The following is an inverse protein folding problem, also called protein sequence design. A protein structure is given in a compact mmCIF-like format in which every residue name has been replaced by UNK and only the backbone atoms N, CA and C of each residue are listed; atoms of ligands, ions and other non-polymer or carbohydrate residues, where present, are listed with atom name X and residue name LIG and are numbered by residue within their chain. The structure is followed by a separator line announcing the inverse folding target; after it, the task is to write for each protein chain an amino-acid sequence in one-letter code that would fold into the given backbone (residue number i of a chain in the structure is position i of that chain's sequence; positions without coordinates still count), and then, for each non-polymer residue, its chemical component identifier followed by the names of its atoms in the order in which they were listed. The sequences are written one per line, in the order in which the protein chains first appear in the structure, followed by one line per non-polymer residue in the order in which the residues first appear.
data_IF_722129370567
#
_entry.id   IF_722129370567
#
_cell.length_a   1.000
_cell.length_b   1.000
_cell.length_c   1.000
_cell.angle_alpha   90.00
_cell.angle_beta   90.00
_cell.angle_gamma   90.00
#
_symmetry.space_group_name_H-M   'P 1'
#
loop_
_entity.id
_entity.type
_entity.pdbx_description
1 polymer ?
#
# COMPACT_ATOMS: atom_id res chain seq x y z
N UNK A 1 -17.31 20.06 11.06
CA UNK A 1 -18.76 21.04 10.99
C UNK A 1 -19.01 20.65 9.32
N UNK A 2 -19.83 19.87 8.90
CA UNK A 2 -20.74 19.57 7.95
C UNK A 2 -20.07 20.48 6.29
N UNK A 3 -20.12 19.91 5.78
CA UNK A 3 -19.81 21.15 4.33
C UNK A 3 -21.21 21.57 3.92
N UNK A 4 -20.58 22.92 3.31
CA UNK A 4 -21.80 23.40 2.86
C UNK A 4 -22.63 22.92 1.58
N UNK A 5 -23.92 22.72 1.67
CA UNK A 5 -24.16 22.58 0.07
C UNK A 5 -23.78 22.77 -1.04
N UNK A 6 -22.92 24.29 -1.09
CA UNK A 6 -21.99 24.62 -2.18
C UNK A 6 -20.78 24.39 -2.10
N UNK A 7 -20.54 23.69 -1.37
CA UNK A 7 -18.89 22.91 -0.76
C UNK A 7 -19.37 21.75 -1.48
N UNK A 8 -20.13 20.95 -1.43
CA UNK A 8 -20.48 19.24 -1.13
C UNK A 8 -20.94 19.30 -3.23
N UNK A 9 -21.77 20.60 -3.82
CA UNK A 9 -21.63 20.80 -5.20
C UNK A 9 -20.32 20.92 -5.74
N UNK A 10 -19.28 22.32 -5.40
CA UNK A 10 -17.73 22.36 -5.48
C UNK A 10 -17.40 20.51 -5.92
N UNK A 11 -17.28 20.26 -5.24
CA UNK A 11 -16.73 18.83 -5.58
C UNK A 11 -17.20 17.66 -6.11
N UNK A 12 -18.36 17.72 -6.50
CA UNK A 12 -19.02 16.80 -7.62
C UNK A 12 -18.93 18.20 -8.87
N UNK A 13 -18.99 18.86 -8.85
CA UNK A 13 -18.66 19.85 -10.27
C UNK A 13 -17.14 19.18 -10.72
N UNK A 14 -16.21 19.56 -9.91
CA UNK A 14 -14.72 19.30 -10.23
C UNK A 14 -15.13 17.00 -10.67
N UNK A 15 -15.46 16.60 -9.92
CA UNK A 15 -15.17 15.09 -10.37
C UNK A 15 -16.22 15.12 -11.52
N UNK A 16 -16.67 15.73 -11.87
CA UNK A 16 -17.70 15.80 -13.50
C UNK A 16 -16.77 16.34 -14.92
N UNK A 17 -15.93 17.42 -14.43
CA UNK A 17 -15.50 17.78 -14.61
C UNK A 17 -14.08 16.96 -15.29
N UNK A 18 -13.62 16.54 -14.31
CA UNK A 18 -12.62 15.10 -15.33
C UNK A 18 -13.05 14.39 -15.77
N UNK A 19 -14.64 14.23 -15.54
CA UNK A 19 -15.44 13.24 -16.43
C UNK A 19 -15.22 13.12 -17.57
N UNK A 20 -16.07 14.93 -18.01
CA UNK A 20 -16.10 15.51 -19.38
C UNK A 20 -14.90 15.97 -19.95
N UNK A 21 -13.74 15.80 -19.18
CA UNK A 21 -12.20 15.81 -19.46
C UNK A 21 -11.58 14.54 -20.36
N UNK A 22 -12.22 13.42 -20.12
CA UNK A 22 -12.04 12.14 -20.56
C UNK A 22 -11.31 11.13 -19.27
N UNK A 23 -11.61 11.71 -17.67
CA UNK A 23 -11.34 10.50 -17.41
C UNK A 23 -12.65 9.36 -17.23
N UNK A 24 -12.43 8.12 -17.31
CA UNK A 24 -13.70 7.09 -17.44
C UNK A 24 -14.33 7.50 -16.09
N UNK A 25 -13.89 7.14 -14.87
CA UNK A 25 -14.75 7.36 -13.96
C UNK A 25 -14.17 7.45 -12.54
N UNK A 26 -14.66 8.29 -11.33
CA UNK A 26 -13.95 8.56 -10.36
C UNK A 26 -14.68 8.47 -9.11
N UNK A 27 -14.35 7.84 -7.80
CA UNK A 27 -15.37 7.76 -6.49
C UNK A 27 -13.95 8.47 -5.47
N UNK A 28 -14.78 9.61 -5.06
CA UNK A 28 -14.26 10.24 -4.03
C UNK A 28 -15.29 10.14 -2.73
N UNK A 29 -14.27 10.30 -1.32
CA UNK A 29 -15.04 10.33 0.02
C UNK A 29 -14.25 10.92 0.73
N UNK A 30 -15.21 11.51 1.56
CA UNK A 30 -14.13 12.60 3.11
C UNK A 30 -15.11 12.39 3.96
N UNK A 31 -14.00 12.52 5.03
CA UNK A 31 -15.19 12.30 6.72
C UNK A 31 -14.36 12.88 7.34
N UNK A 32 -14.84 13.26 8.45
CA UNK A 32 -14.44 14.89 9.30
C UNK A 32 -13.68 13.80 10.56
N UNK A 33 -12.87 14.79 11.61
CA UNK A 33 -12.37 14.06 12.60
C UNK A 33 -13.00 13.24 13.62
N UNK A 34 -14.54 13.07 13.61
CA UNK A 34 -15.58 12.50 14.06
C UNK A 34 -16.18 11.22 13.10
N UNK A 35 -15.90 11.34 12.11
CA UNK A 35 -15.89 9.90 11.59
C UNK A 35 -17.32 10.33 10.65
N UNK A 36 -17.91 11.11 10.37
CA UNK A 36 -19.27 11.99 9.93
C UNK A 36 -18.62 12.03 8.22
N UNK A 37 -19.53 11.61 7.50
CA UNK A 37 -19.32 11.56 6.07
C UNK A 37 -19.27 12.75 5.85
N UNK A 38 -18.47 13.86 5.02
CA UNK A 38 -18.80 15.32 4.62
C UNK A 38 -19.08 15.32 3.19
N UNK A 39 -18.30 14.06 2.22
CA UNK A 39 -18.86 13.89 0.52
C UNK A 39 -18.65 12.47 0.61
N UNK A 40 -19.41 12.11 0.02
CA UNK A 40 -19.34 10.59 -1.09
C UNK A 40 -19.58 10.96 -2.08
N UNK A 41 -19.00 10.18 -3.45
CA UNK A 41 -19.71 10.73 -4.89
C UNK A 41 -18.90 9.99 -5.62
N UNK A 42 -19.58 9.38 -6.52
CA UNK A 42 -19.21 9.09 -7.89
C UNK A 42 -19.29 9.49 -9.05
N UNK A 43 -18.50 9.85 -10.25
CA UNK A 43 -19.30 10.07 -11.50
C UNK A 43 -17.89 9.31 -12.75
N UNK A 44 -18.92 8.95 -13.65
CA UNK A 44 -18.38 8.44 -14.43
C UNK A 44 -19.07 6.63 -15.05
N UNK A 45 -18.10 6.26 -15.68
CA UNK A 45 -18.31 4.63 -15.86
C UNK A 45 -17.41 3.93 -15.02
N UNK A 46 -17.10 2.57 -14.63
CA UNK A 46 -16.17 1.62 -14.06
C UNK A 46 -15.08 1.43 -15.45
N UNK A 47 -15.17 1.85 -16.89
CA UNK A 47 -14.35 1.69 -17.82
C UNK A 47 -14.35 2.68 -18.90
N UNK A 48 -13.51 3.38 -19.98
CA UNK A 48 -13.86 3.82 -21.08
C UNK A 48 -14.25 2.80 -21.87
N UNK A 49 -14.33 2.18 -21.69
CA UNK A 49 -15.58 1.28 -22.98
C UNK A 49 -16.64 0.34 -22.48
N UNK A 50 -16.93 0.77 -21.08
CA UNK A 50 -18.01 0.20 -20.25
C UNK A 50 -19.23 1.09 -20.05
N UNK A 51 -20.47 1.08 -20.12
CA UNK A 51 -21.55 1.47 -19.86
C UNK A 51 -22.20 1.43 -18.45
N UNK A 52 -21.51 1.00 -17.79
CA UNK A 52 -21.81 0.87 -16.22
C UNK A 52 -21.44 1.98 -15.65
N UNK A 53 -22.05 2.43 -14.43
CA UNK A 53 -21.59 3.57 -13.71
C UNK A 53 -20.83 3.37 -12.50
N UNK A 54 -20.09 4.08 -12.29
CA UNK A 54 -18.83 3.99 -11.27
C UNK A 54 -20.26 4.19 -9.70
N UNK A 55 -19.75 3.24 -9.06
CA UNK A 55 -20.34 3.32 -8.15
C UNK A 55 -19.39 3.42 -6.33
N UNK A 56 -19.90 4.51 -5.79
CA UNK A 56 -19.09 4.74 -4.71
C UNK A 56 -19.79 3.32 -3.63
N UNK A 57 -20.27 2.98 -3.65
CA UNK A 57 -20.99 1.61 -2.70
C UNK A 57 -20.28 0.56 -2.72
N UNK A 58 -19.90 -0.32 -4.03
CA UNK A 58 -19.45 -1.30 -4.53
C UNK A 58 -18.52 -1.48 -5.56
N UNK A 59 -17.98 -0.28 -5.67
CA UNK A 59 -16.49 -0.47 -6.72
C UNK A 59 -15.50 -0.16 -6.02
N UNK A 60 -14.70 -1.42 -6.18
CA UNK A 60 -13.28 -1.97 -5.95
C UNK A 60 -12.46 -1.47 -6.55
N UNK A 61 -11.61 -1.00 -5.90
CA UNK A 61 -10.00 -0.54 -6.56
C UNK A 61 -8.91 -1.18 -6.53
N UNK A 62 -8.22 -2.01 -7.14
CA UNK A 62 -6.83 -1.99 -6.67
C UNK A 62 -5.99 -0.76 -6.06
N UNK A 63 -5.69 -0.53 -5.00
CA UNK A 63 -4.70 0.92 -4.48
C UNK A 63 -4.06 0.98 -4.19
N UNK A 64 -3.09 -0.19 -4.99
CA UNK A 64 -1.83 0.06 -5.01
C UNK A 64 -0.86 0.20 -3.80
N UNK A 65 -0.47 1.29 -3.88
CA UNK A 65 1.05 1.82 -3.02
C UNK A 65 0.18 2.33 -1.50
N UNK A 66 -1.38 2.49 -1.55
CA UNK A 66 -2.27 2.41 -0.28
C UNK A 66 -1.79 1.61 0.74
N UNK A 67 -1.47 0.07 0.22
CA UNK A 67 -1.53 -0.62 1.11
C UNK A 67 -0.64 -0.31 2.29
N UNK A 68 0.66 0.35 1.90
CA UNK A 68 1.85 0.27 2.69
C UNK A 68 1.43 1.10 3.93
N UNK A 69 0.26 1.90 3.87
CA UNK A 69 -0.19 2.94 5.20
C UNK A 69 -0.57 1.54 6.09
N UNK A 70 -0.95 0.48 5.74
CA UNK A 70 -1.93 -0.82 6.61
C UNK A 70 -0.87 -1.64 7.02
N UNK A 71 0.51 -1.86 5.79
CA UNK A 71 1.70 -2.44 6.21
C UNK A 71 2.55 -1.76 7.68
N UNK A 72 2.81 -0.84 7.28
CA UNK A 72 3.04 0.16 8.02
C UNK A 72 2.33 0.32 9.75
N UNK A 73 0.98 0.30 9.91
CA UNK A 73 0.07 0.29 10.71
C UNK A 73 0.89 -1.25 11.42
N UNK A 74 0.53 -2.21 11.22
CA UNK A 74 0.67 -3.82 11.36
C UNK A 74 1.88 -3.65 11.68
N UNK A 75 3.15 -3.25 11.40
CA UNK A 75 4.56 -3.11 11.79
C UNK A 75 3.95 -2.92 13.23
N UNK A 76 4.24 -1.63 13.25
CA UNK A 76 3.65 -0.36 14.86
C UNK A 76 2.74 -1.09 15.31
N UNK A 77 1.98 -1.80 15.05
CA UNK A 77 1.38 -2.65 16.16
C UNK A 77 2.02 -3.91 17.20
N UNK A 78 2.78 -3.73 16.20
CA UNK A 78 4.31 -5.43 16.54
C UNK A 78 5.26 -4.67 17.63
N UNK A 79 5.64 -3.41 17.31
CA UNK A 79 6.58 -2.53 18.04
C UNK A 79 5.58 -2.44 19.45
N UNK A 80 4.49 -1.56 19.58
CA UNK A 80 3.54 -1.38 20.75
C UNK A 80 3.41 -2.14 21.66
N UNK A 81 3.39 -4.27 21.24
CA UNK A 81 3.46 -5.14 22.18
C UNK A 81 4.30 -5.46 22.02
N UNK A 82 5.35 -4.91 21.98
CA UNK A 82 7.15 -5.18 22.68
C UNK A 82 7.69 -6.18 21.72
N UNK A 83 7.02 -6.81 20.48
CA UNK A 83 7.57 -7.93 20.14
C UNK A 83 8.40 -7.60 18.53
N UNK A 84 8.96 -6.29 18.42
CA UNK A 84 9.84 -5.74 17.55
C UNK A 84 10.52 -4.70 18.09
N UNK A 85 11.37 -4.25 17.61
CA UNK A 85 12.17 -2.61 17.57
C UNK A 85 12.25 -2.13 16.23
N UNK A 86 11.82 -0.96 16.42
CA UNK A 86 11.80 -0.11 15.45
C UNK A 86 13.98 -0.37 14.97
N UNK A 87 14.00 0.05 15.46
CA UNK A 87 15.81 0.26 15.77
C UNK A 87 16.71 -1.27 15.72
N UNK A 88 16.25 -2.31 15.95
CA UNK A 88 16.74 -3.80 16.44
C UNK A 88 17.03 -4.29 15.27
N UNK A 89 18.12 -4.22 14.37
CA UNK A 89 19.02 -4.41 13.54
C UNK A 89 19.21 -6.27 13.44
N UNK A 90 19.89 -6.59 14.99
CA UNK A 90 20.18 -7.94 15.10
C UNK A 90 18.75 -8.51 14.90
N UNK A 91 17.57 -8.06 15.46
CA UNK A 91 16.08 -8.65 15.43
C UNK A 91 15.83 -9.06 14.07
N UNK A 92 16.33 -7.78 13.03
CA UNK A 92 15.70 -7.60 11.42
C UNK A 92 16.48 -9.22 11.26
N UNK A 93 17.96 -9.38 11.22
CA UNK A 93 18.66 -10.40 10.78
C UNK A 93 18.53 -11.46 10.99
N UNK A 94 18.10 -11.52 12.45
CA UNK A 94 17.55 -12.82 12.65
C UNK A 94 15.81 -13.57 12.62
N UNK A 95 15.18 -12.66 12.15
CA UNK A 95 13.85 -12.81 11.16
C UNK A 95 13.95 -12.85 9.74
N UNK A 96 14.71 -12.06 9.70
CA UNK A 96 15.03 -11.75 7.82
C UNK A 96 16.51 -12.40 7.54
N UNK A 97 16.95 -13.49 7.81
CA UNK A 97 18.71 -13.40 7.58
C UNK A 97 19.24 -13.13 5.59
N UNK A 98 18.10 -13.67 4.86
CA UNK A 98 18.02 -13.15 3.64
C UNK A 98 18.20 -11.69 3.21
N UNK A 99 17.51 -10.60 4.00
CA UNK A 99 18.46 -8.98 3.98
C UNK A 99 19.66 -8.97 4.36
N UNK A 100 19.97 -9.98 5.21
CA UNK A 100 21.73 -9.76 5.47
C UNK A 100 22.83 -10.19 4.68
N UNK A 101 22.16 -11.04 3.74
CA UNK A 101 23.05 -11.53 2.92
C UNK A 101 23.37 -11.14 1.53
N UNK A 102 22.48 -9.79 1.54
CA UNK A 102 22.39 -9.01 0.44
C UNK A 102 23.65 -8.26 -0.15
N UNK A 103 23.68 -8.13 -1.40
CA UNK A 103 24.92 -7.51 -2.17
C UNK A 103 23.79 -6.08 -2.29
N UNK A 104 24.85 -5.30 -2.23
CA UNK A 104 24.30 -3.56 -2.58
C UNK A 104 25.37 -3.12 -4.55
N UNK A 105 23.70 -2.82 -5.03
CA UNK A 105 25.22 -2.57 -6.18
C UNK A 105 24.59 -1.01 -6.64
N UNK A 106 25.39 -0.10 -5.93
CA UNK A 106 25.45 1.15 -6.59
C UNK A 106 25.70 1.45 -7.84
N UNK A 107 26.22 0.63 -8.28
CA UNK A 107 26.26 0.80 -10.06
C UNK A 107 25.63 0.04 -11.00
N UNK A 108 24.98 -0.20 -10.02
CA UNK A 108 23.74 -1.68 -10.46
C UNK A 108 24.74 -2.93 -11.03
N UNK A 109 25.92 -3.15 -11.25
CA UNK A 109 26.87 -4.09 -11.50
C UNK A 109 27.89 -4.57 -10.27
N UNK A 110 28.72 -3.74 -9.38
CA UNK A 110 29.71 -4.61 -8.66
C UNK A 110 28.71 -4.18 -7.40
N UNK A 111 28.66 -5.91 -7.01
CA UNK A 111 28.35 -6.52 -5.36
C UNK A 111 29.56 -5.54 -4.56
N UNK A 112 28.49 -4.68 -3.64
CA UNK A 112 29.56 -4.52 -2.43
C UNK A 112 28.80 -5.06 -1.53
N UNK A 113 29.11 -5.13 0.00
CA UNK A 113 29.14 -5.67 1.32
C UNK A 113 27.91 -4.62 2.00
N UNK A 114 27.14 -4.40 2.80
CA UNK A 114 26.71 -3.76 3.67
C UNK A 114 27.39 -3.12 4.51
N UNK A 115 27.38 -1.51 4.70
CA UNK A 115 28.21 -1.07 5.51
C UNK A 115 27.58 -0.91 6.85
N UNK A 116 26.12 -0.52 6.78
CA UNK A 116 25.16 -0.61 8.08
C UNK A 116 24.36 -1.85 8.04
N UNK A 117 23.53 -2.38 8.67
CA UNK A 117 22.60 -3.25 8.49
C UNK A 117 21.04 -2.52 8.55
N UNK A 118 20.23 -3.40 8.12
CA UNK A 118 18.77 -2.88 7.80
C UNK A 118 18.30 -3.00 9.48
N UNK A 119 17.25 -1.39 9.34
CA UNK A 119 16.32 -1.80 10.26
C UNK A 119 15.14 -1.77 10.42
N UNK A 120 13.83 -2.45 11.24
CA UNK A 120 12.36 -1.94 10.92
C UNK A 120 12.27 0.03 10.52
N UNK A 121 12.89 0.64 11.21
CA UNK A 121 12.96 2.13 10.81
C UNK A 121 12.95 2.29 9.01
N UNK A 122 14.69 1.63 9.01
CA UNK A 122 14.79 2.06 7.83
C UNK A 122 13.76 1.36 6.48
N UNK A 123 13.13 0.31 6.90
CA UNK A 123 12.22 -0.32 5.74
C UNK A 123 10.78 0.50 5.84
N UNK A 124 10.65 1.08 6.92
CA UNK A 124 9.16 1.83 6.77
C UNK A 124 9.58 3.45 6.41
N UNK A 125 10.73 4.02 6.45
CA UNK A 125 11.03 5.31 6.60
C UNK A 125 11.48 4.87 4.46
N UNK A 126 11.52 3.58 3.83
CA UNK A 126 12.16 3.92 2.39
C UNK A 126 13.95 4.14 2.65
N UNK A 127 14.25 4.20 3.95
CA UNK A 127 16.18 4.37 3.30
C UNK A 127 16.60 2.90 4.06
N UNK A 128 15.79 1.43 3.24
CA UNK A 128 16.78 0.60 3.73
C UNK A 128 17.66 0.55 2.29
N UNK A 129 17.54 1.11 1.44
CA UNK A 129 18.27 0.60 0.27
C UNK A 129 17.77 0.13 -1.22
N UNK A 130 16.35 -0.76 -0.78
CA UNK A 130 15.70 -1.23 -1.92
C UNK A 130 14.99 -0.47 -3.17
N UNK A 131 14.80 -0.64 -3.92
CA UNK A 131 14.72 -0.05 -4.92
C UNK A 131 13.56 -0.72 -5.99
N UNK A 132 12.40 -0.25 -6.39
CA UNK A 132 11.73 -1.32 -7.90
C UNK A 132 11.88 -1.26 -8.79
N UNK A 133 12.22 -2.10 -10.00
CA UNK A 133 12.66 -2.60 -11.10
C UNK A 133 12.32 -1.51 -11.99
N UNK A 134 10.85 -1.05 -11.53
CA UNK A 134 9.99 -0.28 -12.48
C UNK A 134 10.42 1.06 -12.86
N UNK A 135 11.32 1.41 -11.76
CA UNK A 135 11.79 2.79 -11.63
C UNK A 135 12.89 2.36 -11.36
N UNK A 136 14.38 2.02 -10.92
CA UNK A 136 15.43 1.50 -11.22
C UNK A 136 16.00 0.91 -11.74
N UNK A 137 16.75 1.59 -13.04
CA UNK A 137 16.96 0.63 -13.81
C UNK A 137 18.49 -0.41 -13.44
N UNK A 138 19.25 0.14 -12.19
CA UNK A 138 19.99 -1.28 -11.41
C UNK A 138 19.35 -2.44 -10.84
N UNK A 139 18.04 -2.67 -10.79
CA UNK A 139 16.91 -3.45 -10.91
C UNK A 139 17.16 -4.53 -11.94
N UNK A 140 17.57 -5.85 -12.43
CA UNK A 140 17.33 -6.32 -13.70
C UNK A 140 16.08 -6.41 -13.65
N UNK A 141 15.06 -6.78 -14.45
CA UNK A 141 13.58 -7.27 -14.11
C UNK A 141 13.07 -7.40 -15.21
N UNK A 142 11.78 -8.47 -15.30
CA UNK A 142 11.32 -8.67 -16.74
C UNK A 142 10.09 -7.63 -17.06
N UNK A 143 10.34 -6.52 -16.65
CA UNK A 143 8.50 -6.01 -16.36
C UNK A 143 7.58 -5.86 -15.78
N UNK A 144 7.41 -6.92 -15.26
CA UNK A 144 6.50 -7.37 -13.88
C UNK A 144 6.77 -6.75 -12.85
N UNK A 145 5.28 -6.50 -11.63
CA UNK A 145 5.82 -5.75 -10.54
C UNK A 145 5.95 -7.20 -9.53
N UNK A 146 6.85 -6.25 -8.88
CA UNK A 146 7.34 -7.40 -7.71
C UNK A 146 6.22 -8.05 -6.82
N UNK A 147 6.31 -9.12 -6.99
CA UNK A 147 5.22 -9.57 -5.74
C UNK A 147 3.54 -9.92 -6.47
N UNK A 148 3.66 -9.48 -7.76
CA UNK A 148 2.42 -9.72 -8.70
C UNK A 148 1.66 -10.89 -8.66
N UNK A 149 2.81 -12.24 -8.70
CA UNK A 149 2.67 -13.25 -8.96
C UNK A 149 2.07 -13.97 -8.02
N UNK A 150 2.41 -13.91 -6.71
CA UNK A 150 2.22 -13.99 -5.18
C UNK A 150 3.40 -15.38 -5.35
N UNK A 151 4.61 -14.86 -5.78
CA UNK A 151 5.82 -15.74 -5.47
C UNK A 151 6.59 -14.64 -4.44
N UNK A 152 6.81 -15.39 -3.28
CA UNK A 152 7.43 -14.55 -2.35
C UNK A 152 9.35 -14.46 -2.41
N UNK A 153 9.84 -14.77 -3.36
CA UNK A 153 10.84 -15.26 -4.12
C UNK A 153 11.45 -13.40 -4.97
N UNK A 154 10.12 -13.01 -5.60
CA UNK A 154 10.40 -11.33 -6.06
C UNK A 154 11.31 -10.47 -5.08
N UNK A 155 10.67 -10.77 -3.82
CA UNK A 155 10.92 -9.94 -2.73
C UNK A 155 12.55 -10.44 -2.55
N UNK A 156 12.54 -11.53 -2.05
CA UNK A 156 13.44 -12.11 -0.77
C UNK A 156 14.62 -12.17 -2.13
N UNK A 157 14.74 -12.68 -3.63
CA UNK A 157 15.64 -12.33 -4.35
C UNK A 157 16.16 -10.69 -5.08
N UNK A 158 15.57 -9.80 -4.36
CA UNK A 158 15.53 -8.88 -4.61
C UNK A 158 17.24 -8.15 -4.22
N UNK A 159 17.29 -7.18 -5.06
CA UNK A 159 19.28 -7.01 -4.58
C UNK A 159 18.95 -4.87 -3.64
N UNK A 160 20.01 -4.93 -3.16
CA UNK A 160 19.98 -3.22 -2.56
C UNK A 160 20.34 -2.75 -3.45
N UNK A 161 20.41 -1.30 -3.92
CA UNK A 161 20.68 -0.67 -5.11
C UNK A 161 21.89 0.61 -4.08
N UNK A 162 21.16 0.73 -3.17
CA UNK A 162 21.74 1.83 -2.30
C UNK A 162 22.64 1.49 -0.63
N UNK A 163 23.33 1.92 0.12
CA UNK A 163 23.90 1.57 0.99
C UNK A 163 22.25 1.65 2.41
N UNK A 164 22.46 0.78 3.29
CA UNK A 164 20.86 1.21 3.89
C UNK A 164 21.58 2.24 4.81
N UNK A 165 20.54 3.00 4.83
CA UNK A 165 20.26 4.74 5.59
C UNK A 165 21.15 5.49 4.77
N UNK A 166 21.50 5.29 3.12
CA UNK A 166 22.50 6.00 3.22
C UNK A 166 21.60 7.36 2.37
N UNK A 167 20.53 7.15 1.72
CA UNK A 167 19.54 7.56 1.23
C UNK A 167 18.29 7.20 0.87
N UNK A 168 17.19 8.22 0.92
CA UNK A 168 15.71 7.70 0.19
C UNK A 168 15.77 7.38 -0.94
N UNK A 169 15.13 5.57 -1.21
CA UNK A 169 14.72 5.13 -2.02
C UNK A 169 13.59 4.60 -2.05
N UNK A 170 12.81 4.56 -3.09
CA UNK A 170 11.05 4.07 -3.17
C UNK A 170 11.50 2.62 -3.63
N UNK A 171 11.14 1.68 -3.07
CA UNK A 171 10.96 0.30 -3.56
C UNK A 171 10.47 -0.84 -2.42
N UNK A 172 10.93 -2.06 -2.38
CA UNK A 172 9.93 -3.15 -1.72
C UNK A 172 9.89 -3.12 -0.65
N UNK A 173 10.44 -2.34 0.26
CA UNK A 173 10.77 -1.71 1.96
C UNK A 173 9.70 -2.35 2.73
N UNK A 174 8.42 -2.12 1.96
CA UNK A 174 6.96 -2.71 2.88
C UNK A 174 7.08 -3.99 2.39
N UNK A 175 7.11 -4.20 1.53
CA UNK A 175 6.83 -5.65 1.19
C UNK A 175 7.86 -6.92 2.20
N UNK A 176 8.88 -5.94 2.75
CA UNK A 176 10.07 -6.69 3.53
C UNK A 176 9.31 -6.59 4.72
N UNK A 177 8.83 -5.63 5.38
CA UNK A 177 8.27 -5.38 6.52
C UNK A 177 6.75 -5.96 6.71
N UNK A 178 5.91 -6.22 6.23
CA UNK A 178 5.32 -7.31 5.77
C UNK A 178 5.44 -8.81 5.85
N UNK A 179 6.58 -8.80 5.17
CA UNK A 179 7.48 -10.41 5.68
C UNK A 179 7.77 -10.53 7.19
N UNK A 180 8.11 -9.53 7.79
CA UNK A 180 8.27 -9.67 8.82
C UNK A 180 7.36 -9.94 10.14
N UNK A 181 6.04 -8.96 9.74
CA UNK A 181 5.00 -9.17 10.37
C UNK A 181 4.18 -10.80 10.26
N UNK A 182 4.21 -11.49 9.09
CA UNK A 182 4.10 -12.39 8.72
C UNK A 182 4.77 -13.45 9.70
N UNK A 183 6.19 -13.52 10.11
CA UNK A 183 6.95 -14.46 10.46
C UNK A 183 6.80 -13.76 11.86
N UNK A 184 6.96 -12.83 12.88
CA UNK A 184 6.56 -12.52 13.80
C UNK A 184 4.89 -13.04 14.56
N UNK A 185 3.89 -12.90 13.45
CA UNK A 185 2.53 -13.09 14.05
C UNK A 185 2.03 -14.46 13.58
N UNK A 186 2.98 -15.23 13.14
CA UNK A 186 2.21 -16.47 12.40
C UNK A 186 1.77 -16.44 11.71
N UNK A 187 0.93 -15.24 11.34
CA UNK A 187 -0.15 -15.08 10.33
C UNK A 187 0.24 -14.91 8.75
N UNK A 188 -0.70 -15.00 7.64
CA UNK A 188 -0.64 -14.30 6.55
C UNK A 188 -0.56 -12.67 7.15
N UNK A 189 -0.24 -11.55 5.67
CA UNK A 189 -0.30 -10.48 6.21
C UNK A 189 -1.62 -10.04 5.60
N UNK A 190 -2.45 -10.28 5.29
CA UNK A 190 -4.04 -10.05 4.88
C UNK A 190 -4.68 -10.87 5.91
N UNK A 191 -4.60 -11.77 6.73
CA UNK A 191 -5.40 -12.27 8.07
C UNK A 191 -5.00 -11.15 9.11
N UNK A 192 -3.96 -11.07 9.30
CA UNK A 192 -3.43 -9.75 10.17
C UNK A 192 -4.02 -8.67 9.51
N UNK A 193 -4.19 -8.05 8.54
CA UNK A 193 -4.81 -7.08 8.37
C UNK A 193 -6.32 -6.82 8.24
N UNK A 194 -6.88 -7.90 8.32
CA UNK A 194 -8.43 -8.36 8.81
C UNK A 194 -8.57 -8.35 9.94
N UNK A 195 -7.93 -9.36 10.89
CA UNK A 195 -8.17 -9.55 12.45
C UNK A 195 -7.54 -8.42 13.28
N UNK A 196 -6.44 -7.45 12.74
CA UNK A 196 -6.24 -6.37 13.67
C UNK A 196 -6.32 -4.83 13.52
N UNK A 197 -6.69 -5.05 12.24
CA UNK A 197 -7.23 -3.43 11.89
C UNK A 197 -8.61 -3.38 11.14
N UNK A 198 -8.81 -4.37 10.08
CA UNK A 198 -9.93 -3.90 9.44
C UNK A 198 -11.62 -4.18 10.38
N UNK A 199 -11.38 -5.48 11.33
CA UNK A 199 -12.06 -5.76 12.04
C UNK A 199 -12.78 -4.63 13.35
N UNK A 200 -11.41 -4.25 13.58
CA UNK A 200 -12.01 -3.14 14.50
C UNK A 200 -12.14 -1.64 14.04
N UNK A 201 -11.78 -1.68 13.14
CA UNK A 201 -12.67 -0.71 12.13
C UNK A 201 -13.40 -0.72 11.21
N UNK A 202 -14.37 -1.70 11.52
CA UNK A 202 -16.00 -2.34 11.00
C UNK A 202 -15.77 -2.15 9.49
N UNK A 203 -14.66 -2.36 8.86
CA UNK A 203 -14.16 -3.18 7.16
C UNK A 203 -14.56 -4.57 7.28
N UNK A 204 -14.96 -4.62 6.50
CA UNK A 204 -15.16 -5.77 5.81
C UNK A 204 -14.59 -6.70 4.76
N UNK A 205 -14.65 -7.89 4.53
CA UNK A 205 -13.30 -8.48 3.40
C UNK A 205 -14.12 -8.14 2.05
N UNK A 206 -15.79 -7.64 1.77
CA UNK A 206 -15.97 -6.96 0.83
C UNK A 206 -15.43 -6.03 0.92
N UNK A 207 -15.34 -4.83 1.73
CA UNK A 207 -14.76 -3.63 1.94
C UNK A 207 -13.18 -3.63 1.37
N UNK A 208 -12.36 -4.03 1.97
CA UNK A 208 -11.32 -4.15 1.79
C UNK A 208 -10.72 -5.52 1.56
N UNK A 209 -9.56 -6.42 1.02
CA UNK A 209 -9.22 -7.50 0.97
C UNK A 209 -7.44 -7.30 -0.17
N UNK A 210 -7.02 -8.58 -0.10
CA UNK A 210 -6.16 -9.13 -1.09
C UNK A 210 -6.44 -9.77 -1.71
N UNK A 211 -7.59 -10.36 -1.64
CA UNK A 211 -8.07 -11.50 -3.14
C UNK A 211 -9.83 -10.94 -3.09
N UNK A 212 -9.92 -9.89 -3.64
CA UNK A 212 -11.43 -8.96 -4.31
C UNK A 212 -11.72 -10.01 -5.09
N UNK A 213 -13.26 -9.84 -5.03
CA UNK A 213 -13.79 -10.00 -6.08
C UNK A 213 -14.28 -9.29 -7.45
N UNK A 214 -14.03 -9.92 -8.52
CA UNK A 214 -13.33 -9.51 -9.92
C UNK A 214 -15.31 -8.50 -10.21
N UNK A 215 -15.88 -9.44 -9.21
CA UNK A 215 -17.56 -8.63 -10.31
C UNK A 215 -17.91 -7.24 -9.87
N UNK A 216 -17.06 -6.45 -9.23
CA UNK A 216 -17.73 -5.35 -9.07
C UNK A 216 -15.66 -4.00 -9.58
N UNK A 217 -15.20 -4.87 -9.79
CA UNK A 217 -13.61 -4.30 -10.40
C UNK A 217 -13.69 -2.92 -10.84
N UNK A 218 -13.21 -2.17 -10.93
CA UNK A 218 -13.32 -0.92 -11.83
C UNK A 218 -11.92 -1.17 -12.65
N UNK A 219 -12.14 -1.27 -13.94
CA UNK A 219 -11.43 -1.24 -15.02
C UNK A 219 -10.04 -0.64 -15.38
N UNK A 220 -8.29 -1.04 -15.50
CA UNK A 220 -7.63 -0.19 -15.82
C UNK A 220 -7.28 -0.18 -17.20
N UNK A 221 -6.56 1.47 -17.21
CA UNK A 221 -6.35 1.75 -18.34
C UNK A 221 -4.72 2.36 -18.30
N UNK A 222 -4.56 2.29 -19.71
CA UNK A 222 -3.18 3.01 -20.08
C UNK A 222 -3.34 3.89 -21.23
N UNK A 223 -2.75 5.37 -20.94
CA UNK A 223 -2.67 6.07 -22.54
C UNK A 223 -1.43 5.88 -23.17
N UNK A 224 -2.10 5.59 -24.64
CA UNK A 224 -1.08 5.36 -25.37
C UNK A 224 -1.05 6.74 -25.95
N UNK A 225 0.86 5.92 -26.70
CA UNK A 225 1.07 7.23 -27.60
C UNK A 225 0.55 7.76 -28.36
N UNK A 226 -0.67 7.73 -29.11
CA UNK A 226 -1.50 8.45 -29.85
C UNK A 226 -2.26 9.48 -28.65
N UNK A 227 -2.25 9.18 -27.70
CA UNK A 227 -2.89 10.10 -26.26
C UNK A 227 -4.32 9.30 -25.99
N UNK A 228 -4.71 8.60 -26.67
CA UNK A 228 -6.18 7.94 -26.55
C UNK A 228 -5.81 7.15 -25.06
N UNK A 229 -6.63 7.03 -24.28
CA UNK A 229 -6.78 6.13 -22.62
C UNK A 229 -7.78 4.66 -23.45
N UNK A 230 -6.81 3.50 -23.36
CA UNK A 230 -7.70 2.42 -23.18
C UNK A 230 -7.79 1.27 -22.19
N UNK A 231 -8.41 0.19 -22.27
CA UNK A 231 -8.86 -0.78 -21.28
C UNK A 231 -7.44 -1.22 -21.21
N UNK A 232 -7.02 -2.32 -20.43
CA UNK A 232 -5.82 -3.12 -19.92
C UNK A 232 -6.40 -3.73 -18.57
N UNK A 233 -5.24 -5.05 -19.25
CA UNK A 233 -5.47 -6.07 -17.86
C UNK A 233 -4.88 -5.01 -16.58
N UNK A 234 -5.32 -5.33 -15.40
CA UNK A 234 -4.87 -4.86 -13.90
C UNK A 234 -3.55 -5.76 -13.56
N UNK A 235 -2.65 -4.60 -13.73
CA UNK A 235 -1.06 -4.81 -13.13
C UNK A 235 -0.90 -6.06 -12.53
N UNK A 236 -2.18 -6.36 -11.19
CA UNK A 236 -1.64 -6.98 -10.11
C UNK A 236 -2.82 -7.98 -10.02
N UNK A 237 -2.93 -8.96 -11.19
CA UNK A 237 -3.77 -9.24 -11.76
C UNK A 237 -3.82 -10.86 -10.83
N UNK A 238 -2.53 -11.60 -10.27
CA UNK A 238 -1.95 -12.48 -9.43
C UNK A 238 -3.10 -13.03 -8.56
N UNK A 239 -3.85 -12.62 -7.95
CA UNK A 239 -4.76 -12.72 -6.82
C UNK A 239 -5.95 -13.31 -7.61
N UNK A 240 -6.56 -12.68 -8.97
CA UNK A 240 -7.60 -13.29 -9.71
C UNK A 240 -7.70 -14.79 -9.34
N UNK A 241 -6.59 -15.53 -9.93
CA UNK A 241 -6.19 -16.88 -10.12
C UNK A 241 -6.22 -17.84 -8.79
N UNK A 242 -6.36 -16.82 -7.38
CA UNK A 242 -6.78 -17.46 -6.00
C UNK A 242 -8.20 -17.47 -5.70
N UNK A 243 -8.42 -19.31 -5.70
CA UNK A 243 -9.83 -19.63 -5.43
C UNK A 243 -10.08 -20.11 -4.14
N UNK A 244 -9.32 -20.98 -3.57
CA UNK A 244 -9.43 -21.59 -2.63
C UNK A 244 -8.48 -21.01 -0.77
N UNK A 245 -8.86 -21.21 -0.04
CA UNK A 245 -7.98 -20.20 1.09
C UNK A 245 -6.81 -20.94 0.95
N UNK A 246 -6.53 -22.17 0.56
CA UNK A 246 -5.34 -23.06 1.22
C UNK A 246 -4.17 -21.87 -0.27
N UNK A 247 -4.67 -21.96 -1.34
CA UNK A 247 -4.11 -21.51 -2.00
C UNK A 247 -3.95 -19.64 -1.90
N UNK A 248 -5.05 -19.17 -0.95
CA UNK A 248 -4.48 -17.60 -0.09
C UNK A 248 -3.47 -18.00 0.78
N UNK A 249 -3.41 -18.65 1.38
CA UNK A 249 -2.26 -18.60 2.71
C UNK A 249 -1.23 -19.17 1.76
N UNK A 250 -1.16 -19.72 0.68
CA UNK A 250 0.23 -20.08 -0.22
C UNK A 250 0.85 -18.55 -0.56
N UNK A 251 -0.15 -18.10 -1.07
CA UNK A 251 0.28 -17.16 -1.94
C UNK A 251 0.97 -15.55 -1.36
N UNK A 252 2.42 -15.19 -1.56
CA UNK A 252 2.81 -13.96 -1.08
C UNK A 252 1.92 -12.73 -0.95
N UNK A 253 1.26 -12.03 -0.36
CA UNK A 253 0.65 -11.58 0.14
C UNK A 253 1.25 -10.01 0.25
N UNK A 254 1.31 -9.08 -0.78
CA UNK A 254 2.59 -7.85 -0.52
C UNK A 254 2.45 -6.59 -0.27
N UNK A 255 3.12 -6.70 1.05
CA UNK A 255 2.77 -5.28 2.00
C UNK A 255 3.13 -3.90 1.03
N UNK A 256 3.37 -4.08 0.02
CA UNK A 256 3.81 -2.65 -1.07
C UNK A 256 2.85 -2.22 -1.50
N UNK A 257 1.78 -3.68 -2.31
CA UNK A 257 0.76 -2.96 -3.15
C UNK A 257 -0.58 -3.78 -3.49
N UNK A 258 -0.41 -5.35 -2.62
CA UNK A 258 -1.46 -6.52 -2.47
C UNK A 258 -2.83 -5.79 -2.50
N UNK A 259 -3.21 -4.49 -1.79
CA UNK A 259 -4.94 -4.28 -1.17
C UNK A 259 -5.52 -4.07 -2.68
N UNK A 260 -6.63 -4.25 -2.29
CA UNK A 260 -8.32 -4.01 -2.96
C UNK A 260 -8.83 -3.11 -2.11
N UNK A 261 -9.90 -2.25 -2.11
CA UNK A 261 -10.52 -1.86 -1.52
C UNK A 261 -11.59 -0.71 -2.13
N UNK A 262 -12.46 -0.54 -1.54
CA UNK A 262 -13.53 0.63 -1.83
C UNK A 262 -12.96 1.74 -0.82
N UNK A 263 -13.49 2.94 -1.60
CA UNK A 263 -12.86 4.39 -1.05
C UNK A 263 -13.41 4.49 0.23
N UNK A 264 -14.46 4.46 0.55
CA UNK A 264 -15.22 4.39 1.66
C UNK A 264 -15.23 3.94 2.91
N UNK A 265 -14.10 2.42 2.37
CA UNK A 265 -13.78 2.10 4.04
C UNK A 265 -12.17 2.28 4.24
N UNK A 266 -11.53 2.99 2.73
CA UNK A 266 -9.82 3.38 3.24
C UNK A 266 -10.02 4.41 3.98
N UNK A 267 -11.07 5.31 4.16
CA UNK A 267 -10.86 6.88 4.57
C UNK A 267 -11.41 6.28 6.14
N UNK A 268 -11.62 5.21 6.88
CA UNK A 268 -12.15 4.47 7.89
C UNK A 268 -11.22 5.02 8.49
N UNK A 269 -9.57 4.04 7.80
CA UNK A 269 -8.05 3.64 8.13
C UNK A 269 -7.61 5.11 8.14
N UNK A 270 -7.76 5.81 7.46
CA UNK A 270 -7.44 7.18 7.70
C UNK A 270 -7.82 8.42 8.57
N UNK A 271 -9.78 7.93 8.96
CA UNK A 271 -10.20 8.60 9.86
C UNK A 271 -9.52 7.93 11.51
N UNK A 272 -9.03 6.56 11.50
CA UNK A 272 -7.96 6.66 12.97
C UNK A 272 -7.26 6.74 12.95
N UNK A 273 -6.17 7.71 11.88
CA UNK A 273 -4.53 7.74 12.29
C UNK A 273 -5.30 9.36 12.31
N UNK A 274 -6.09 10.05 11.89
CA UNK A 274 -6.68 11.59 12.49
C UNK A 274 -7.23 11.19 13.61
N UNK A 275 -6.86 10.82 14.22
CA UNK A 275 -7.99 10.34 16.11
C UNK A 275 -6.85 9.57 16.47
N UNK A 276 -5.68 9.75 16.55
CA UNK A 276 -4.46 9.29 17.41
C UNK A 276 -4.74 7.37 17.51
N UNK A 277 -4.58 7.08 16.40
CA UNK A 277 -5.18 5.43 15.79
C UNK A 277 -6.12 4.55 16.40
N UNK A 278 -7.56 5.77 16.80
CA UNK A 278 -8.52 5.41 17.16
C UNK A 278 -9.75 5.88 16.43
N UNK A 279 -9.99 4.43 15.83
CA UNK A 279 -12.04 4.56 15.14
C UNK A 279 -12.54 5.70 15.39
N UNK A 280 -12.84 6.59 15.05
CA UNK A 280 -14.20 7.95 15.53
C UNK A 280 -15.46 7.05 15.21
N UNK A 281 -15.75 5.68 14.73
CA UNK A 281 -17.35 4.98 14.44
C UNK A 281 -17.37 4.07 15.66
N UNK A 282 -16.05 3.61 15.63
CA UNK A 282 -16.48 1.92 16.13
C UNK A 282 -15.44 2.20 18.08
N UNK A 283 -15.00 3.59 18.27
CA UNK A 283 -14.25 3.24 19.39
C UNK A 283 -12.76 2.33 20.02
N UNK A 284 -12.88 1.58 18.89
CA UNK A 284 -11.31 0.35 18.61
C UNK A 284 -9.95 1.27 18.30
N UNK A 285 -8.76 1.18 19.46
CA UNK A 285 -7.91 1.50 19.29
C UNK A 285 -6.61 0.70 17.85
N UNK A 286 -6.59 1.46 16.79
CA UNK A 286 -5.69 0.64 16.16
C UNK A 286 -4.17 0.60 16.08
N UNK A 287 -3.79 2.07 17.15
CA UNK A 287 -2.19 2.24 17.26
C UNK A 287 -2.73 3.27 18.22
N UNK A 288 -1.32 3.26 19.28
CA UNK A 288 -1.54 4.20 20.42
C UNK A 288 -0.75 5.40 20.51
N UNK A 289 1.13 5.14 20.85
CA UNK A 289 2.05 6.14 21.57
C UNK A 289 2.78 5.68 19.61
N UNK A 290 3.05 4.93 18.58
CA UNK A 290 3.27 4.94 17.65
C UNK A 290 2.52 5.82 16.54
N UNK A 291 1.57 6.38 16.40
CA UNK A 291 0.88 7.21 15.94
C UNK A 291 1.63 8.36 15.66
N UNK A 292 1.78 9.16 16.34
CA UNK A 292 2.52 10.11 16.59
C UNK A 292 3.89 9.89 15.77
N UNK A 293 4.59 9.05 16.06
CA UNK A 293 6.30 8.91 14.96
C UNK A 293 5.37 8.61 13.41
N UNK A 294 4.19 8.33 13.25
CA UNK A 294 4.06 8.57 11.87
C UNK A 294 4.54 10.26 11.22
N UNK A 295 3.51 11.11 12.19
CA UNK A 295 3.28 12.63 12.08
C UNK A 295 4.87 13.19 11.98
N UNK A 296 6.04 12.81 12.92
CA UNK A 296 7.45 13.04 12.04
C UNK A 296 8.31 12.32 11.01
N UNK A 297 9.42 13.67 10.91
CA UNK A 297 10.02 13.41 9.66
C UNK A 297 11.12 12.23 9.97
N UNK A 298 10.91 10.88 9.63
CA UNK A 298 11.78 9.77 9.89
C UNK A 298 12.92 10.05 8.70
N UNK A 299 13.07 11.24 7.77
CA UNK A 299 14.16 11.38 7.09
C UNK A 299 14.52 12.47 7.11
N UNK A 300 15.32 13.11 8.93
CA UNK A 300 15.76 14.53 8.78
C UNK A 300 16.96 14.85 7.50
N UNK A 301 17.67 13.98 7.26
CA UNK A 301 19.03 14.09 6.72
C UNK A 301 19.56 13.31 5.74
N UNK A 302 18.54 13.11 4.71
CA UNK A 302 17.89 12.05 3.99
C UNK A 302 17.86 12.97 2.47
N UNK A 303 18.47 12.65 1.41
CA UNK A 303 18.62 13.24 -0.23
C UNK A 303 18.00 12.18 -0.77
N UNK A 304 16.85 13.40 -1.60
CA UNK A 304 15.81 12.73 -2.15
C UNK A 304 16.01 13.03 -3.50
N UNK A 305 16.13 11.24 -4.06
CA UNK A 305 16.45 11.42 -6.03
C UNK A 305 14.95 12.29 -6.05
N UNK A 306 15.18 13.17 -6.80
CA UNK A 306 14.18 13.29 -7.96
C UNK A 306 14.41 12.86 -9.06
N UNK A 307 13.93 11.38 -9.15
CA UNK A 307 13.81 10.78 -10.46
C UNK A 307 12.51 10.31 -10.52
N UNK A 308 11.13 11.34 -10.41
CA UNK A 308 9.64 10.69 -10.96
C UNK A 308 9.70 11.65 -11.54
N UNK A 309 9.12 11.11 -13.28
CA UNK A 309 8.96 11.76 -13.78
C UNK A 309 7.75 11.34 -14.55
#
# INVERSE_FOLDING_TARGET
MPLSSKGVQGVKDVLNGFVNDGAPGLVFSAVDKAGNTLVEYAAGTVGVESKEEMNKDNTVFWIASCTKLVTAIAALQLVEQGKISLDDAEFVKKITPEIKEKKVYADGVTPADQEKDVTVRMLLSHTAGFAYGFIDPRIPQDGSIEGRGGDKNDILNGRLVNQPGSMWEYGTNLDWAGIIVERVSGQTLGGYFAEHIFAPLGISADGASMFPSQNNLAHMHQRGPDGQLKEREHLFNGPFSVTSKDQQNAFFQSGGAGLYAKPKEYVKILGAILNDGTSPTTGKQILKETVDLMWENQIPDQYVTTSLI
#
